data_IF_249159298340
#
_entry.id   IF_249159298340
#
_cell.length_a   1.000
_cell.length_b   1.000
_cell.length_c   1.000
_cell.angle_alpha   90.00
_cell.angle_beta   90.00
_cell.angle_gamma   90.00
#
_symmetry.space_group_name_H-M   'P 1'
#
loop_
_entity.id
_entity.type
_entity.pdbx_description
1 polymer ?
#
# COMPACT_ATOMS: atom_id res chain seq x y z
N UNK A 1 -22.61 -35.72 -22.57
CA UNK A 1 -23.92 -35.38 -23.47
C UNK A 1 -24.31 -34.16 -22.91
N UNK A 2 -24.82 -34.21 -21.49
CA UNK A 2 -25.77 -33.11 -20.68
C UNK A 2 -24.91 -32.29 -20.35
N UNK A 3 -23.47 -32.16 -20.40
CA UNK A 3 -22.24 -31.26 -20.44
C UNK A 3 -22.47 -30.27 -21.28
N UNK A 4 -21.92 -30.39 -22.25
CA UNK A 4 -21.94 -29.69 -23.48
C UNK A 4 -23.29 -28.97 -24.19
N UNK A 5 -24.49 -29.27 -23.79
CA UNK A 5 -25.11 -28.33 -24.38
C UNK A 5 -25.91 -27.59 -23.38
N UNK A 6 -25.01 -27.54 -21.89
CA UNK A 6 -24.72 -26.26 -21.23
C UNK A 6 -23.88 -24.93 -21.59
N UNK A 7 -22.86 -25.42 -22.26
CA UNK A 7 -22.67 -24.40 -22.79
C UNK A 7 -22.95 -23.72 -24.09
N UNK A 8 -23.65 -24.55 -25.10
CA UNK A 8 -23.95 -23.82 -26.51
C UNK A 8 -25.14 -22.47 -26.44
N UNK A 9 -25.96 -22.25 -24.71
CA UNK A 9 -26.67 -21.26 -24.73
C UNK A 9 -25.97 -19.98 -24.11
N UNK A 10 -24.76 -20.31 -23.30
CA UNK A 10 -24.37 -19.08 -22.58
C UNK A 10 -23.21 -17.82 -23.28
N UNK A 11 -23.94 -17.20 -23.49
CA UNK A 11 -23.26 -15.40 -23.73
C UNK A 11 -21.96 -15.55 -23.51
N UNK A 12 -20.94 -15.78 -23.84
CA UNK A 12 -19.32 -15.75 -23.61
C UNK A 12 -19.18 -15.57 -22.40
N UNK A 13 -18.81 -15.70 -21.46
CA UNK A 13 -19.39 -15.32 -20.13
C UNK A 13 -18.17 -14.84 -19.23
N UNK A 14 -16.34 -15.24 -20.58
CA UNK A 14 -15.64 -14.65 -19.91
C UNK A 14 -15.10 -13.78 -20.74
N UNK A 15 -14.44 -12.51 -21.37
CA UNK A 15 -13.98 -11.57 -21.93
C UNK A 15 -12.57 -12.13 -22.90
N UNK A 16 -12.09 -13.14 -22.59
CA UNK A 16 -11.38 -14.21 -23.21
C UNK A 16 -11.56 -14.70 -24.08
N UNK A 17 -10.80 -14.95 -25.44
CA UNK A 17 -11.17 -15.89 -27.14
C UNK A 17 -11.00 -17.54 -25.75
N UNK A 18 -11.91 -18.29 -26.09
CA UNK A 18 -11.78 -19.56 -26.30
C UNK A 18 -10.72 -20.35 -25.65
N UNK A 19 -9.56 -20.19 -27.03
CA UNK A 19 -7.83 -20.93 -26.60
C UNK A 19 -7.35 -20.40 -25.76
N UNK A 20 -7.58 -18.84 -25.03
CA UNK A 20 -7.00 -18.51 -24.17
C UNK A 20 -7.56 -18.89 -22.73
N UNK A 21 -8.91 -18.74 -22.99
CA UNK A 21 -9.50 -18.92 -20.98
C UNK A 21 -9.29 -20.92 -20.81
N UNK A 22 -9.18 -21.52 -21.77
CA UNK A 22 -8.69 -23.18 -22.09
C UNK A 22 -6.97 -23.14 -21.10
N UNK A 23 -6.37 -22.51 -21.50
CA UNK A 23 -4.74 -22.56 -21.19
C UNK A 23 -5.33 -21.75 -19.72
N UNK A 24 -5.61 -20.50 -19.49
CA UNK A 24 -5.75 -19.98 -18.17
C UNK A 24 -6.61 -20.86 -16.83
N UNK A 25 -7.34 -21.83 -17.43
CA UNK A 25 -8.11 -22.39 -16.66
C UNK A 25 -7.31 -23.71 -16.02
N UNK A 26 -6.51 -24.27 -16.94
CA UNK A 26 -5.68 -25.16 -16.52
C UNK A 26 -4.21 -24.57 -15.70
N UNK A 27 -4.04 -23.60 -16.12
CA UNK A 27 -2.95 -22.67 -15.03
C UNK A 27 -2.83 -22.68 -13.89
N UNK A 28 -4.32 -21.75 -13.74
CA UNK A 28 -5.19 -21.91 -12.23
C UNK A 28 -4.97 -23.10 -11.41
N UNK A 29 -5.73 -24.23 -11.90
CA UNK A 29 -5.89 -25.46 -11.81
C UNK A 29 -4.78 -26.44 -11.46
N UNK A 30 -3.46 -25.91 -11.76
CA UNK A 30 -1.88 -26.08 -11.20
C UNK A 30 -1.43 -25.17 -10.29
N UNK A 31 -2.30 -23.92 -10.31
CA UNK A 31 -1.85 -23.23 -8.88
C UNK A 31 -2.29 -23.25 -8.34
N UNK A 32 -3.72 -23.56 -7.97
CA UNK A 32 -4.98 -24.08 -6.71
C UNK A 32 -5.16 -25.05 -6.47
N UNK A 33 -5.28 -26.14 -6.95
CA UNK A 33 -5.87 -27.67 -7.20
C UNK A 33 -4.96 -28.32 -6.53
N UNK A 34 -4.34 -28.66 -8.07
CA UNK A 34 -3.30 -29.55 -8.18
C UNK A 34 -2.11 -29.07 -8.54
N UNK A 35 -1.29 -28.23 -7.41
CA UNK A 35 -0.32 -27.36 -7.33
C UNK A 35 1.20 -28.25 -7.94
N UNK A 36 1.61 -27.30 -9.03
CA UNK A 36 2.89 -27.95 -9.81
C UNK A 36 3.01 -26.91 -10.65
N UNK A 37 4.50 -25.94 -9.90
CA UNK A 37 4.78 -24.53 -10.75
C UNK A 37 4.80 -25.02 -11.93
N UNK A 38 5.73 -25.76 -12.02
CA UNK A 38 6.19 -25.79 -14.36
C UNK A 38 4.92 -25.98 -15.02
N UNK A 39 4.18 -27.07 -14.87
CA UNK A 39 3.32 -27.13 -15.33
C UNK A 39 2.03 -25.85 -15.34
N UNK A 40 1.99 -24.92 -14.05
CA UNK A 40 1.37 -23.81 -14.53
C UNK A 40 1.77 -22.68 -15.13
N UNK A 41 3.17 -22.50 -14.64
CA UNK A 41 4.07 -21.88 -15.89
C UNK A 41 4.31 -22.28 -17.20
N UNK A 42 4.24 -23.51 -17.87
CA UNK A 42 3.68 -23.41 -19.28
C UNK A 42 1.90 -23.34 -19.32
N UNK A 43 1.62 -23.45 -18.60
CA UNK A 43 -0.07 -23.33 -18.84
C UNK A 43 -0.06 -21.43 -19.40
N UNK A 44 0.36 -20.54 -18.49
CA UNK A 44 0.37 -19.41 -18.54
C UNK A 44 1.44 -18.95 -19.81
N UNK A 45 2.40 -19.18 -19.91
CA UNK A 45 3.44 -19.10 -21.48
C UNK A 45 2.12 -19.51 -22.10
N UNK A 46 1.49 -20.82 -22.86
CA UNK A 46 0.59 -21.33 -23.72
C UNK A 46 -0.25 -20.00 -23.89
N UNK A 47 -0.84 -19.19 -22.89
CA UNK A 47 -2.21 -18.40 -22.74
C UNK A 47 -1.96 -17.23 -22.91
N UNK A 48 -0.40 -16.67 -22.92
CA UNK A 48 -0.15 -15.03 -23.54
C UNK A 48 0.09 -15.34 -25.05
N UNK A 49 0.57 -16.63 -25.41
CA UNK A 49 1.27 -16.71 -26.79
C UNK A 49 -0.15 -16.80 -27.72
N UNK A 50 -0.96 -17.46 -27.07
CA UNK A 50 -2.43 -17.51 -27.52
C UNK A 50 -3.28 -16.32 -27.91
N UNK A 51 -3.10 -15.50 -26.52
CA UNK A 51 -3.62 -14.17 -26.93
C UNK A 51 -2.93 -13.27 -27.82
N UNK A 52 -1.85 -13.48 -27.66
CA UNK A 52 -0.55 -12.61 -29.41
C UNK A 52 -1.14 -12.90 -30.53
N UNK A 53 -1.10 -14.77 -30.85
CA UNK A 53 -1.91 -15.20 -31.97
C UNK A 53 -3.37 -14.73 -32.59
N UNK A 54 -3.95 -14.42 -31.65
CA UNK A 54 -5.20 -14.17 -31.63
C UNK A 54 -5.18 -11.95 -32.33
N UNK A 55 -4.41 -11.99 -31.75
CA UNK A 55 -4.21 -10.18 -31.91
C UNK A 55 -4.65 -9.73 -30.46
N UNK A 56 -5.12 -10.08 -29.35
CA UNK A 56 -5.28 -9.35 -27.82
C UNK A 56 -4.55 -8.05 -28.05
N UNK A 57 -5.28 -7.07 -27.75
CA UNK A 57 -4.33 -5.84 -27.57
C UNK A 57 -3.21 -6.02 -26.32
N UNK A 58 -2.15 -5.75 -26.60
CA UNK A 58 -1.17 -5.69 -25.22
C UNK A 58 -1.46 -5.15 -24.30
N UNK A 59 -2.27 -3.48 -24.04
CA UNK A 59 -2.42 -2.71 -23.50
C UNK A 59 -3.74 -3.08 -22.87
N UNK A 60 -4.36 -4.15 -22.96
CA UNK A 60 -5.77 -4.26 -23.16
C UNK A 60 -5.71 -4.86 -21.35
N UNK A 61 -6.79 -4.71 -20.36
CA UNK A 61 -6.86 -5.02 -19.02
C UNK A 61 -6.71 -6.57 -19.15
N UNK A 62 -7.41 -7.13 -20.51
CA UNK A 62 -7.14 -8.90 -20.36
C UNK A 62 -5.93 -9.23 -20.44
N UNK A 63 -5.45 -8.69 -21.57
CA UNK A 63 -4.04 -9.24 -21.34
C UNK A 63 -2.71 -9.26 -20.57
N UNK A 64 -2.90 -7.77 -19.85
CA UNK A 64 -2.00 -7.48 -19.09
C UNK A 64 -2.28 -8.74 -17.66
N UNK A 65 -3.63 -8.56 -17.48
CA UNK A 65 -4.17 -9.76 -16.54
C UNK A 65 -3.46 -10.95 -16.40
N UNK A 66 -3.01 -11.29 -17.84
CA UNK A 66 -2.66 -12.90 -17.96
C UNK A 66 -1.08 -12.73 -17.54
N UNK A 67 -0.49 -11.59 -17.63
CA UNK A 67 0.56 -11.37 -17.81
C UNK A 67 0.90 -11.22 -15.57
N UNK A 68 0.13 -10.35 -14.93
CA UNK A 68 -0.31 -10.33 -13.85
C UNK A 68 -0.03 -11.21 -13.08
N UNK A 69 -1.45 -12.42 -13.15
CA UNK A 69 -1.31 -13.28 -13.11
C UNK A 69 -0.35 -14.33 -12.99
N UNK A 70 -0.07 -14.51 -13.45
CA UNK A 70 1.49 -15.23 -14.10
C UNK A 70 2.71 -14.78 -13.04
N UNK A 71 3.06 -13.77 -12.94
CA UNK A 71 3.94 -12.83 -12.02
C UNK A 71 3.57 -13.73 -10.34
N UNK A 72 2.06 -13.41 -10.14
CA UNK A 72 1.62 -13.74 -8.92
C UNK A 72 1.25 -15.43 -8.41
N UNK A 73 1.04 -16.01 -9.41
CA UNK A 73 1.67 -17.79 -9.44
C UNK A 73 3.05 -17.97 -9.07
N UNK A 74 4.23 -16.97 -9.71
CA UNK A 74 5.84 -17.48 -9.39
C UNK A 74 6.05 -16.93 -8.37
N UNK A 75 5.75 -16.22 -8.01
CA UNK A 75 5.42 -15.22 -6.19
C UNK A 75 4.70 -16.11 -5.30
N UNK A 76 3.80 -17.03 -5.76
CA UNK A 76 3.44 -17.72 -4.67
C UNK A 76 4.29 -19.13 -4.62
N UNK A 77 4.83 -19.53 -5.65
CA UNK A 77 5.83 -20.87 -5.76
C UNK A 77 7.09 -20.42 -5.14
N UNK A 78 7.45 -18.68 -4.62
CA UNK A 78 8.27 -18.61 -4.55
C UNK A 78 9.39 -18.08 -5.48
N UNK A 79 9.17 -18.12 -6.59
CA UNK A 79 10.17 -17.93 -7.79
C UNK A 79 10.09 -16.36 -7.57
N UNK A 80 10.42 -15.62 -6.68
CA UNK A 80 9.92 -13.91 -6.63
C UNK A 80 10.99 -13.56 -7.64
N UNK A 81 12.01 -13.93 -7.94
CA UNK A 81 12.86 -13.23 -9.10
C UNK A 81 12.38 -13.45 -10.40
N UNK A 82 11.95 -14.08 -11.10
CA UNK A 82 11.15 -14.31 -12.10
C UNK A 82 9.73 -13.35 -12.01
N UNK A 83 9.15 -13.85 -11.08
CA UNK A 83 7.94 -12.96 -10.35
C UNK A 83 8.03 -10.87 -11.20
N UNK A 84 9.51 -10.64 -10.51
CA UNK A 84 9.39 -9.54 -10.48
C UNK A 84 10.33 -9.12 -12.11
N UNK A 85 10.92 -9.87 -12.78
CA UNK A 85 11.15 -10.02 -14.22
C UNK A 85 9.70 -9.25 -14.58
N UNK A 86 8.09 -10.22 -14.69
CA UNK A 86 7.61 -10.08 -15.12
C UNK A 86 7.07 -8.95 -14.93
N UNK A 87 6.91 -8.36 -13.91
CA UNK A 87 5.91 -7.48 -13.34
C UNK A 87 7.05 -5.82 -14.07
N UNK A 88 8.35 -6.43 -14.13
CA UNK A 88 9.36 -5.36 -14.01
C UNK A 88 9.09 -5.33 -15.83
N UNK A 89 8.91 -5.92 -16.63
CA UNK A 89 8.82 -5.54 -18.08
C UNK A 89 7.51 -4.84 -18.73
N UNK A 90 5.94 -5.48 -17.82
CA UNK A 90 5.13 -5.06 -18.01
C UNK A 90 4.93 -3.20 -18.02
N UNK A 91 5.91 -3.12 -16.57
CA UNK A 91 5.88 -1.74 -16.15
C UNK A 91 6.62 -0.83 -17.32
N UNK A 92 8.13 -1.76 -17.55
CA UNK A 92 8.46 -0.94 -18.61
C UNK A 92 7.97 -0.94 -20.42
N UNK A 93 7.23 -1.42 -20.96
CA UNK A 93 6.41 -1.63 -21.91
C UNK A 93 5.27 -0.44 -21.88
N UNK A 94 4.52 -0.34 -20.60
CA UNK A 94 3.26 0.80 -20.27
C UNK A 94 4.19 2.22 -20.41
N UNK A 95 5.18 2.15 -19.55
CA UNK A 95 5.83 3.57 -19.37
C UNK A 95 6.52 4.02 -20.88
N UNK A 96 6.63 2.64 -21.72
CA UNK A 96 7.41 3.41 -23.36
C UNK A 96 6.12 3.98 -23.77
N UNK A 97 5.24 2.76 -23.92
CA UNK A 97 3.94 3.56 -24.44
C UNK A 97 3.30 4.88 -23.96
N UNK A 98 3.40 5.05 -22.61
CA UNK A 98 2.89 6.13 -21.61
C UNK A 98 3.80 7.55 -22.86
N UNK A 99 4.87 7.15 -22.79
CA UNK A 99 5.71 8.13 -23.62
C UNK A 99 5.59 8.40 -25.03
N UNK A 100 5.12 7.43 -25.21
CA UNK A 100 4.56 7.45 -26.69
C UNK A 100 3.31 8.02 -26.91
N UNK A 101 2.44 8.07 -26.50
CA UNK A 101 1.16 9.26 -26.63
C UNK A 101 1.70 10.23 -25.61
N UNK A 102 2.58 10.56 -24.62
CA UNK A 102 2.42 12.07 -24.11
C UNK A 102 3.21 13.10 -25.48
N UNK A 103 4.07 12.10 -26.42
CA UNK A 103 4.52 12.61 -27.84
C UNK A 103 3.65 12.88 -28.54
N UNK A 104 2.54 12.24 -28.31
CA UNK A 104 1.24 12.55 -29.99
C UNK A 104 1.91 11.04 -30.73
N UNK A 105 2.76 9.97 -30.53
CA UNK A 105 2.98 9.38 -31.49
C UNK A 105 1.85 8.39 -31.45
N UNK A 106 0.64 8.36 -32.78
CA UNK A 106 -0.48 7.17 -32.18
C UNK A 106 0.58 6.25 -33.68
N UNK A 107 -0.20 4.89 -32.59
CA UNK A 107 0.09 3.51 -33.89
C UNK A 107 -0.84 3.62 -35.27
N UNK A 108 0.21 3.47 -36.14
CA UNK A 108 -0.06 4.11 -37.56
C UNK A 108 -1.14 4.40 -38.31
N UNK A 109 -1.11 5.62 -38.24
CA UNK A 109 -2.07 6.71 -38.06
C UNK A 109 -3.51 6.30 -37.84
N UNK A 110 -4.21 5.76 -37.12
CA UNK A 110 -5.79 5.56 -36.39
C UNK A 110 -5.59 6.76 -36.06
N UNK A 111 -6.87 7.60 -36.64
CA UNK A 111 -7.64 8.94 -35.96
C UNK A 111 -8.27 8.32 -34.56
N UNK A 112 -7.50 8.16 -33.85
CA UNK A 112 -8.06 8.19 -31.82
C UNK A 112 -8.20 9.57 -31.50
N UNK A 113 -9.61 9.33 -31.33
CA UNK A 113 -10.25 10.54 -30.71
C UNK A 113 -9.74 10.70 -29.37
N UNK A 114 -10.05 12.33 -28.75
CA UNK A 114 -9.30 12.58 -27.73
C UNK A 114 -10.05 11.91 -26.10
N UNK A 115 -10.93 11.31 -26.57
CA UNK A 115 -11.71 10.76 -25.56
C UNK A 115 -11.22 9.58 -25.16
N UNK A 116 -10.74 8.74 -26.18
CA UNK A 116 -10.14 7.36 -26.70
C UNK A 116 -9.24 7.38 -26.23
N UNK A 117 -8.21 8.24 -26.45
CA UNK A 117 -6.61 8.28 -25.92
C UNK A 117 -6.51 8.91 -24.31
N UNK A 118 -7.54 9.66 -23.72
CA UNK A 118 -7.30 9.77 -22.55
C UNK A 118 -8.10 8.76 -21.91
N UNK A 119 -8.85 7.90 -21.80
CA UNK A 119 -9.12 6.69 -21.12
C UNK A 119 -7.97 5.39 -21.33
N UNK A 120 -7.37 5.49 -22.57
CA UNK A 120 -6.11 4.45 -22.53
C UNK A 120 -4.92 4.96 -21.66
N UNK A 121 -4.77 6.99 -21.82
CA UNK A 121 -3.21 6.77 -21.00
C UNK A 121 -3.82 7.22 -19.54
N UNK A 122 -5.02 7.74 -19.40
CA UNK A 122 -5.61 6.84 -17.78
C UNK A 122 -5.16 5.43 -17.71
N UNK A 123 -5.40 4.68 -18.30
CA UNK A 123 -5.58 3.24 -17.90
C UNK A 123 -3.81 2.34 -18.03
N UNK A 124 -3.17 3.39 -18.80
CA UNK A 124 -1.62 3.00 -18.92
C UNK A 124 -0.84 3.69 -17.49
N UNK A 125 -1.06 4.68 -17.12
CA UNK A 125 -0.85 5.48 -15.66
C UNK A 125 -1.01 4.66 -14.34
N UNK A 126 -2.31 4.37 -14.51
CA UNK A 126 -2.72 3.39 -13.38
C UNK A 126 -2.26 1.69 -13.29
N UNK A 127 -1.77 1.59 -14.40
CA UNK A 127 -1.06 0.24 -14.32
C UNK A 127 0.14 0.22 -14.02
N UNK A 128 0.84 1.50 -14.47
CA UNK A 128 1.94 1.52 -14.19
C UNK A 128 2.48 1.66 -12.30
N UNK A 129 1.65 2.45 -11.95
CA UNK A 129 1.37 2.95 -10.87
C UNK A 129 1.16 1.38 -10.01
N UNK A 130 0.40 0.72 -10.12
CA UNK A 130 0.25 -0.72 -9.76
C UNK A 130 0.88 -1.37 -9.75
N UNK A 131 1.29 -1.68 -10.80
CA UNK A 131 2.96 -2.39 -10.97
C UNK A 131 3.57 -1.99 -10.31
N UNK A 132 4.09 -0.82 -9.93
CA UNK A 132 5.33 -0.60 -8.87
C UNK A 132 4.99 -0.27 -7.69
N UNK A 133 3.45 0.10 -7.31
CA UNK A 133 3.40 -0.87 -5.48
C UNK A 133 3.87 -1.91 -5.73
N UNK A 134 2.82 -3.13 -6.21
CA UNK A 134 3.50 -4.48 -6.19
C UNK A 134 5.04 -4.46 -6.17
N UNK A 135 5.97 -4.17 -7.53
CA UNK A 135 7.34 -4.56 -7.75
C UNK A 135 8.13 -4.13 -5.72
N UNK A 136 7.59 -2.84 -5.57
CA UNK A 136 8.40 -2.68 -4.08
C UNK A 136 7.43 -3.25 -2.90
N UNK A 137 6.74 -4.31 -2.97
CA UNK A 137 6.59 -5.42 -1.96
C UNK A 137 7.13 -5.87 -1.78
N UNK A 138 7.28 -6.75 -3.67
CA UNK A 138 7.99 -8.11 -4.02
C UNK A 138 9.51 -7.54 -3.27
N UNK A 139 10.50 -6.50 -3.38
CA UNK A 139 11.36 -6.17 -2.90
C UNK A 139 11.65 -5.57 -1.58
N UNK A 140 10.18 -5.43 -0.50
CA UNK A 140 10.70 -5.47 0.54
C UNK A 140 9.97 -7.24 0.89
N UNK A 141 10.02 -8.09 0.03
CA UNK A 141 9.80 -9.32 0.90
C UNK A 141 10.94 -10.15 1.77
N UNK A 142 10.53 -11.08 1.84
CA UNK A 142 11.54 -11.65 3.52
C UNK A 142 12.73 -12.05 2.29
N UNK A 143 12.37 -12.32 1.06
CA UNK A 143 13.40 -13.26 -0.06
C UNK A 143 14.31 -12.16 -0.60
N UNK A 144 13.82 -10.94 -0.97
CA UNK A 144 15.10 -10.18 -1.54
C UNK A 144 15.45 -9.01 -0.75
N UNK A 145 14.28 -8.70 0.19
CA UNK A 145 15.03 -7.74 1.46
C UNK A 145 15.83 -6.31 0.62
N UNK A 146 15.46 -5.63 -0.21
CA UNK A 146 15.88 -4.46 -1.05
C UNK A 146 15.52 -3.58 -0.52
N UNK A 147 15.15 -2.89 0.42
CA UNK A 147 14.75 -1.69 1.03
C UNK A 147 14.80 -0.42 0.07
N UNK A 148 16.19 -0.64 -0.29
CA UNK A 148 16.24 0.79 -1.71
C UNK A 148 15.58 0.89 -2.18
N UNK A 149 15.88 -0.57 -3.56
CA UNK A 149 15.12 -1.03 -4.32
C UNK A 149 13.65 -0.49 -4.01
N UNK A 150 13.10 -1.14 -3.23
CA UNK A 150 11.67 -1.06 -3.03
C UNK A 150 11.44 0.66 -2.47
N UNK A 151 12.16 1.42 -2.16
CA UNK A 151 11.40 2.59 -1.92
C UNK A 151 11.77 3.38 -2.87
N UNK A 152 12.99 2.93 -4.01
CA UNK A 152 12.85 3.84 -4.98
C UNK A 152 11.67 3.65 -5.88
N UNK A 153 11.28 2.54 -6.14
CA UNK A 153 10.26 1.76 -7.08
C UNK A 153 8.72 2.55 -6.32
N UNK A 154 8.60 2.69 -5.33
CA UNK A 154 7.47 3.17 -4.18
C UNK A 154 7.20 4.55 -4.75
N UNK A 155 8.56 5.10 -4.62
CA UNK A 155 8.68 7.03 -4.92
C UNK A 155 8.89 7.50 -5.91
N UNK A 156 9.13 6.52 -7.06
CA UNK A 156 8.78 6.69 -8.46
C UNK A 156 7.09 6.56 -8.86
N UNK A 157 6.43 5.34 -8.25
CA UNK A 157 4.97 5.44 -8.76
C UNK A 157 4.13 7.10 -7.62
N UNK A 158 4.76 7.52 -6.34
CA UNK A 158 4.49 8.51 -5.79
C UNK A 158 4.27 9.50 -6.24
N UNK A 159 5.59 9.60 -7.05
CA UNK A 159 6.00 11.15 -8.31
C UNK A 159 5.41 10.71 -9.23
N UNK A 160 4.83 9.64 -10.15
CA UNK A 160 3.93 9.53 -10.96
C UNK A 160 2.06 10.18 -10.64
N UNK A 161 1.98 9.90 -8.93
CA UNK A 161 0.83 10.23 -8.75
C UNK A 161 0.57 11.62 -8.57
N UNK A 162 1.62 12.49 -8.48
CA UNK A 162 1.77 13.51 -8.00
C UNK A 162 1.81 14.79 -9.50
N UNK A 163 2.23 14.20 -10.29
CA UNK A 163 2.73 14.55 -11.45
C UNK A 163 0.96 14.50 -12.39
N UNK A 164 0.22 13.47 -11.73
CA UNK A 164 -0.81 13.59 -12.49
C UNK A 164 -2.15 13.95 -11.72
N UNK A 165 -1.87 14.48 -10.89
CA UNK A 165 -3.11 15.26 -9.80
C UNK A 165 -3.03 16.59 -10.06
N UNK A 166 -3.97 17.38 -10.14
CA UNK A 166 -4.11 19.01 -10.55
C UNK A 166 -3.86 19.62 -8.88
N UNK A 167 -2.60 20.37 -9.39
CA UNK A 167 -2.46 20.90 -8.04
C UNK A 167 -2.74 20.58 -6.46
N UNK A 168 -1.77 19.48 -6.46
CA UNK A 168 -2.28 18.07 -4.63
C UNK A 168 -1.85 19.32 -3.58
N UNK A 169 -1.23 19.73 -3.59
CA UNK A 169 -0.95 21.02 -2.42
C UNK A 169 -1.66 22.21 -2.21
N UNK A 170 -2.54 22.29 -2.88
CA UNK A 170 -3.69 23.05 -3.12
C UNK A 170 -5.08 22.75 -2.45
N UNK A 171 -5.10 21.39 -3.46
CA UNK A 171 -6.39 20.74 -3.51
C UNK A 171 -6.48 19.23 -2.91
N UNK A 172 -5.31 18.93 -2.43
CA UNK A 172 -5.13 17.36 -1.70
C UNK A 172 -5.46 16.62 -2.81
N UNK A 173 -5.69 15.22 -2.64
CA UNK A 173 -6.14 14.48 -3.63
C UNK A 173 -7.47 14.02 -3.83
N UNK A 174 -8.06 13.86 -5.08
CA UNK A 174 -9.24 13.43 -5.45
C UNK A 174 -9.45 12.74 -6.44
N UNK A 175 -10.64 11.90 -6.46
CA UNK A 175 -11.10 10.86 -7.59
C UNK A 175 -10.73 11.62 -9.13
N UNK A 176 -10.45 12.82 -9.28
CA UNK A 176 -10.28 13.24 -10.45
C UNK A 176 -8.74 13.76 -10.28
N UNK A 177 -8.66 13.09 -10.50
CA UNK A 177 -6.74 12.73 -11.05
C UNK A 177 -6.95 11.85 -12.74
N UNK A 178 -5.81 12.24 -13.25
CA UNK A 178 -5.33 11.60 -14.74
C UNK A 178 -4.94 10.43 -14.56
N UNK A 179 -4.05 9.93 -13.22
CA UNK A 179 -3.69 8.02 -12.43
C UNK A 179 -5.04 7.59 -12.43
N UNK A 180 -6.29 7.92 -12.72
CA UNK A 180 -7.29 6.92 -12.70
C UNK A 180 -7.75 6.29 -11.61
N UNK A 181 -6.79 7.12 -10.16
CA UNK A 181 -7.00 6.18 -8.83
C UNK A 181 -7.53 6.49 -8.18
N UNK A 182 -8.33 6.09 -7.38
CA UNK A 182 -8.75 6.31 -6.52
C UNK A 182 -8.17 7.12 -5.41
N UNK A 183 -9.11 8.02 -4.36
CA UNK A 183 -8.37 8.23 -2.79
C UNK A 183 -8.37 7.51 -2.45
N UNK A 184 -9.03 6.55 -2.58
CA UNK A 184 -9.08 4.88 -1.47
C UNK A 184 -7.18 4.66 -2.32
N UNK A 185 -7.02 4.07 -3.04
CA UNK A 185 -6.07 3.84 -3.77
C UNK A 185 -4.90 4.49 -3.21
N UNK A 186 -4.82 5.47 -3.45
CA UNK A 186 -3.77 6.66 -3.22
C UNK A 186 -3.55 6.89 -1.76
N UNK A 187 -4.36 6.66 -0.91
CA UNK A 187 -4.33 6.69 0.40
C UNK A 187 -3.52 5.91 0.94
N UNK A 188 -3.90 4.70 0.10
CA UNK A 188 -3.17 2.91 0.35
C UNK A 188 -1.31 3.03 0.14
N UNK A 189 -1.37 3.90 -0.77
CA UNK A 189 -0.08 3.82 -1.56
C UNK A 189 0.61 4.52 -0.73
N UNK A 190 -0.07 5.89 0.01
CA UNK A 190 1.13 7.03 0.17
C UNK A 190 1.40 6.27 2.25
N UNK A 191 0.39 5.24 2.44
CA UNK A 191 0.10 4.85 3.53
C UNK A 191 1.35 3.51 3.38
N UNK A 192 1.96 3.38 3.09
CA UNK A 192 3.14 2.42 2.30
C UNK A 192 4.23 3.19 2.22
N UNK A 193 3.85 3.97 1.35
CA UNK A 193 5.40 5.13 1.84
C UNK A 193 6.07 5.52 3.32
N UNK A 194 4.93 5.80 3.82
CA UNK A 194 5.03 6.34 5.03
C UNK A 194 5.67 4.88 6.18
N UNK A 195 5.18 4.03 5.77
CA UNK A 195 5.66 2.34 6.22
C UNK A 195 7.03 2.45 6.09
N UNK A 196 7.22 2.41 4.90
CA UNK A 196 8.93 2.04 4.15
C UNK A 196 9.67 3.29 4.69
N UNK A 197 9.60 4.18 4.73
CA UNK A 197 9.82 5.47 5.14
C UNK A 197 10.37 5.56 6.80
N UNK A 198 9.31 4.50 7.78
CA UNK A 198 9.30 4.60 8.98
C UNK A 198 10.63 3.35 9.38
N UNK A 199 10.34 2.33 8.19
CA UNK A 199 10.87 1.29 8.43
C UNK A 199 12.72 1.45 7.89
N UNK A 200 12.73 2.43 7.17
CA UNK A 200 14.04 2.70 6.80
C UNK A 200 14.75 3.77 7.94
N UNK A 201 14.57 3.93 8.89
CA UNK A 201 14.96 5.46 9.80
C UNK A 201 14.82 6.71 9.04
N UNK A 202 13.78 6.96 8.50
CA UNK A 202 13.32 8.45 7.77
C UNK A 202 12.14 8.80 8.51
N UNK A 203 12.17 8.95 9.47
CA UNK A 203 10.42 9.12 10.46
C UNK A 203 10.07 10.81 9.67
N UNK A 204 10.71 11.32 9.72
CA UNK A 204 10.70 12.97 9.30
C UNK A 204 9.59 12.84 8.19
N UNK A 205 10.31 12.09 7.15
CA UNK A 205 9.66 11.89 5.58
C UNK A 205 8.52 10.92 6.06
N UNK A 206 8.35 10.04 6.80
CA UNK A 206 7.31 9.41 7.17
C UNK A 206 6.09 9.88 7.68
N UNK A 207 6.25 10.72 8.49
CA UNK A 207 5.33 12.03 9.29
C UNK A 207 4.71 12.64 7.91
N UNK A 208 5.34 13.21 7.28
CA UNK A 208 4.85 13.96 6.06
C UNK A 208 4.39 12.92 5.38
N UNK A 209 4.22 11.83 4.95
CA UNK A 209 3.62 11.03 4.15
C UNK A 209 2.35 11.03 4.67
N UNK A 210 2.53 10.17 5.76
CA UNK A 210 1.12 9.28 6.65
C UNK A 210 0.71 11.18 6.77
N UNK A 211 0.67 12.30 7.03
CA UNK A 211 -0.30 12.96 6.97
C UNK A 211 -0.77 13.82 5.57
N UNK A 212 0.03 13.63 4.47
CA UNK A 212 -0.74 13.58 3.09
C UNK A 212 -1.87 12.59 2.76
N UNK A 213 -1.64 11.07 3.32
CA UNK A 213 -2.55 10.30 3.27
C UNK A 213 -4.14 10.08 3.93
N UNK A 214 -3.99 10.99 4.71
CA UNK A 214 -5.09 11.04 5.87
C UNK A 214 -6.33 11.98 5.04
N UNK A 215 -6.06 13.16 4.36
CA UNK A 215 -7.38 13.60 3.50
C UNK A 215 -7.70 12.61 2.76
N UNK A 216 -7.11 12.21 1.65
CA UNK A 216 -7.84 11.04 0.69
C UNK A 216 -8.90 9.53 1.49
N UNK A 217 -7.72 9.56 2.62
CA UNK A 217 -8.06 8.60 2.95
C UNK A 217 -10.14 8.61 3.73
N UNK A 218 -9.27 9.82 4.24
CA UNK A 218 -11.11 10.18 4.98
C UNK A 218 -12.26 10.54 3.81
N UNK A 219 -11.94 11.29 2.73
CA UNK A 219 -12.32 11.22 1.16
C UNK A 219 -13.22 9.93 0.96
N UNK A 220 -12.13 8.86 0.85
CA UNK A 220 -12.58 7.28 0.76
C UNK A 220 -13.37 6.54 1.33
N UNK A 221 -13.28 7.23 2.56
CA UNK A 221 -14.46 6.21 4.14
C UNK A 221 -16.07 7.64 3.84
N UNK A 222 -15.79 8.13 3.05
CA UNK A 222 -17.15 9.63 2.77
C UNK A 222 -17.24 10.04 4.50
N UNK A 223 -15.91 10.33 4.75
CA UNK A 223 -16.02 10.86 6.52
C UNK A 223 -16.33 10.08 7.22
N UNK A 224 -16.57 9.06 7.25
CA UNK A 224 -16.72 8.03 8.26
C UNK A 224 -15.15 7.61 8.58
N UNK A 225 -15.80 7.15 10.27
CA UNK A 225 -14.41 6.35 10.65
C UNK A 225 -13.70 5.21 10.75
N UNK A 226 -12.71 5.15 10.35
CA UNK A 226 -12.44 3.70 10.03
C UNK A 226 -10.58 3.26 10.51
N UNK A 227 -10.59 2.16 10.47
CA UNK A 227 -9.58 1.24 11.03
C UNK A 227 -8.01 1.97 10.76
N UNK A 228 -8.59 2.33 9.03
CA UNK A 228 -6.87 2.77 8.58
C UNK A 228 -6.91 3.86 8.84
N UNK A 229 -7.86 4.92 9.18
CA UNK A 229 -7.58 6.58 9.67
C UNK A 229 -6.93 6.07 11.11
N UNK A 230 -7.60 5.33 12.08
CA UNK A 230 -6.80 4.91 13.22
C UNK A 230 -5.14 4.30 13.29
N UNK A 231 -5.01 3.53 12.48
CA UNK A 231 -3.90 3.17 11.68
C UNK A 231 -2.85 4.48 11.08
N UNK A 232 -3.38 5.19 10.46
CA UNK A 232 -2.75 6.13 9.94
C UNK A 232 -1.97 7.40 11.35
N UNK A 233 -3.21 7.42 12.02
CA UNK A 233 -2.93 8.62 12.94
C UNK A 233 -2.27 7.80 14.46
N UNK A 234 -2.84 6.73 14.19
CA UNK A 234 -0.98 6.00 15.20
C UNK A 234 0.20 6.21 15.13
N UNK A 235 0.55 5.47 13.74
CA UNK A 235 1.69 5.73 13.12
C UNK A 235 2.26 7.14 12.90
N UNK A 236 1.52 8.26 13.08
CA UNK A 236 2.19 9.59 13.18
C UNK A 236 2.38 10.13 14.08
N UNK A 237 1.96 9.67 15.32
CA UNK A 237 2.53 9.45 16.89
C UNK A 237 3.72 8.62 17.09
N UNK A 238 3.44 7.82 16.53
CA UNK A 238 4.40 6.67 17.44
C UNK A 238 5.86 7.05 15.95
N UNK A 239 5.77 7.38 15.10
CA UNK A 239 6.91 7.84 14.19
C UNK A 239 7.11 9.17 14.42
N UNK A 240 6.20 10.51 15.15
CA UNK A 240 7.10 11.39 15.85
C UNK A 240 7.66 11.06 16.67
N UNK A 241 7.56 10.41 17.68
CA UNK A 241 8.21 10.07 19.06
C UNK A 241 9.18 9.71 18.69
N UNK A 242 9.45 8.41 17.78
CA UNK A 242 10.87 7.84 17.51
C UNK A 242 12.09 8.87 16.65
N UNK A 243 11.36 9.99 15.91
CA UNK A 243 11.76 11.59 15.45
C UNK A 243 12.72 12.19 16.35
N UNK A 244 11.73 12.43 17.35
CA UNK A 244 12.13 13.36 18.46
C UNK A 244 13.62 12.82 19.26
N UNK A 245 13.14 11.26 19.58
CA UNK A 245 14.06 10.51 20.39
C UNK A 245 15.39 10.53 19.50
N UNK A 246 15.65 10.86 18.26
CA UNK A 246 17.16 10.89 17.74
C UNK A 246 18.06 11.88 17.92
N UNK A 247 19.38 11.56 18.26
CA UNK A 247 20.51 12.64 18.60
C UNK A 247 20.46 13.47 18.31
N UNK A 248 19.71 13.66 16.77
CA UNK A 248 20.03 14.94 15.93
C UNK A 248 18.37 15.07 15.28
N UNK A 249 17.62 14.92 16.47
CA UNK A 249 16.45 15.37 15.94
C UNK A 249 16.02 16.61 15.69
N UNK A 250 14.99 17.23 15.05
CA UNK A 250 14.88 18.24 14.37
C UNK A 250 13.57 18.76 14.37
N UNK A 251 13.11 19.72 14.90
CA UNK A 251 11.52 20.32 14.47
C UNK A 251 11.33 21.46 13.99
N UNK A 252 10.41 21.47 13.23
CA UNK A 252 10.51 22.40 11.63
C UNK A 252 11.97 22.73 11.73
N UNK A 253 13.02 21.82 11.22
CA UNK A 253 13.94 21.99 10.51
C UNK A 253 14.97 22.28 11.58
N UNK A 254 14.61 22.66 12.23
CA UNK A 254 15.77 23.23 13.33
C UNK A 254 16.05 21.97 14.24
N UNK A 255 17.11 22.15 14.88
CA UNK A 255 17.80 21.33 15.94
C UNK A 255 16.95 21.63 17.10
N UNK A 256 16.48 19.92 18.03
CA UNK A 256 15.62 20.61 18.77
C UNK A 256 15.97 21.29 20.26
N UNK A 257 15.03 22.13 20.61
CA UNK A 257 15.14 22.50 21.93
C UNK A 257 14.79 22.24 22.93
N UNK A 258 14.57 22.52 24.44
CA UNK A 258 13.71 21.73 25.56
C UNK A 258 12.52 22.09 25.37
N UNK A 259 12.05 23.84 24.77
CA UNK A 259 10.69 23.91 24.49
C UNK A 259 10.05 23.72 23.10
N UNK A 260 10.87 23.45 22.03
CA UNK A 260 10.38 22.87 21.32
C UNK A 260 9.99 21.24 20.87
N UNK A 261 10.94 20.50 22.16
CA UNK A 261 10.67 19.03 22.62
C UNK A 261 9.19 19.08 23.39
N UNK A 262 9.08 19.88 24.18
CA UNK A 262 7.83 19.97 24.89
C UNK A 262 6.91 20.37 24.09
N UNK A 263 6.69 21.08 22.85
CA UNK A 263 5.46 21.04 21.85
C UNK A 263 5.58 20.10 21.15
N UNK A 264 6.32 19.60 20.60
CA UNK A 264 6.51 18.14 20.13
C UNK A 264 5.58 17.20 20.86
N UNK A 265 5.99 16.80 22.25
CA UNK A 265 5.66 15.99 22.75
C UNK A 265 4.08 16.43 22.86
N UNK A 266 3.24 17.69 22.94
CA UNK A 266 2.40 17.61 23.22
C UNK A 266 1.71 17.53 21.74
N UNK A 267 2.01 17.90 21.21
CA UNK A 267 1.71 17.60 19.43
C UNK A 267 1.48 15.54 19.11
N UNK A 268 2.57 14.88 19.63
CA UNK A 268 2.48 13.80 19.93
C UNK A 268 1.31 12.83 20.69
N UNK A 269 0.79 13.79 21.69
CA UNK A 269 -0.03 13.28 22.44
C UNK A 269 -1.60 13.46 22.00
N UNK A 270 -1.37 14.70 21.26
CA UNK A 270 -2.84 15.12 20.62
C UNK A 270 -2.81 14.20 19.42
N UNK A 271 -2.36 13.87 18.53
CA UNK A 271 -2.43 12.42 17.78
C UNK A 271 -2.71 11.21 18.71
N UNK A 272 -1.75 10.68 19.62
CA UNK A 272 -2.13 9.44 19.96
C UNK A 272 -3.50 9.73 20.36
N UNK A 273 -4.24 10.41 21.26
CA UNK A 273 -5.25 10.58 21.50
C UNK A 273 -6.59 10.93 20.73
N UNK A 274 -6.64 11.49 19.40
CA UNK A 274 -7.40 11.48 18.24
C UNK A 274 -7.59 10.38 17.50
N UNK A 275 -6.09 9.23 17.51
CA UNK A 275 -6.28 7.73 17.30
C UNK A 275 -7.13 6.61 17.90
N UNK A 276 -6.57 7.23 19.51
CA UNK A 276 -7.77 6.36 20.08
C UNK A 276 -9.53 6.74 19.97
N UNK A 277 -9.79 8.04 20.64
CA UNK A 277 -10.85 7.93 19.79
C UNK A 277 -11.03 8.01 18.56
N UNK A 278 -10.54 8.44 17.44
CA UNK A 278 -11.19 8.04 16.22
C UNK A 278 -11.61 5.97 16.44
N UNK A 279 -10.23 5.68 16.92
CA UNK A 279 -11.01 3.60 17.24
C UNK A 279 -12.40 3.77 18.07
N UNK A 280 -12.48 4.15 19.04
CA UNK A 280 -13.80 4.39 19.68
C UNK A 280 -14.96 4.70 19.08
N UNK A 281 -14.93 5.71 17.65
CA UNK A 281 -16.05 5.80 16.85
C UNK A 281 -15.82 5.11 15.75
N UNK A 282 -15.08 3.93 15.60
CA UNK A 282 -15.45 3.02 14.70
C UNK A 282 -16.50 2.08 15.16
N UNK A 283 -17.69 1.84 14.00
CA UNK A 283 -18.38 1.31 14.55
C UNK A 283 -18.26 -0.22 15.09
N UNK A 284 -18.72 -1.18 16.01
CA UNK A 284 -18.16 -1.86 16.36
C UNK A 284 -17.95 -3.16 15.20
N UNK A 285 -18.98 -3.56 14.10
CA UNK A 285 -19.03 -4.06 13.30
C UNK A 285 -17.99 -3.76 12.21
N UNK A 286 -17.37 -2.89 12.45
CA UNK A 286 -16.50 -2.34 11.24
C UNK A 286 -15.19 -2.44 11.44
N UNK A 287 -14.64 -2.82 13.31
CA UNK A 287 -13.88 -3.48 13.90
C UNK A 287 -13.29 -4.72 13.18
N UNK A 288 -11.61 -4.09 13.05
CA UNK A 288 -10.67 -5.74 12.73
C UNK A 288 -9.28 -5.53 13.46
N UNK A 289 -8.80 -6.55 12.79
CA UNK A 289 -7.05 -6.55 14.01
C UNK A 289 -6.37 -5.37 13.81
N UNK A 290 -6.95 -4.26 12.86
CA UNK A 290 -6.02 -3.16 12.00
C UNK A 290 -6.27 -1.99 13.27
N UNK A 291 -7.65 -2.10 13.76
CA UNK A 291 -8.37 -0.96 14.77
C UNK A 291 -7.70 -1.56 16.48
N UNK A 292 -7.33 -2.85 16.44
CA UNK A 292 -7.00 -3.18 18.16
C UNK A 292 -5.69 -3.14 18.04
N UNK A 293 -4.82 -3.32 16.85
CA UNK A 293 -3.32 -3.43 17.03
C UNK A 293 -2.75 -1.52 17.15
N UNK A 294 -3.67 -0.63 15.81
CA UNK A 294 -2.94 0.61 15.83
C UNK A 294 -3.78 1.34 17.23
N UNK A 295 -5.11 1.31 18.04
CA UNK A 295 -5.19 1.98 19.23
C UNK A 295 -4.33 1.11 20.34
N UNK A 296 -3.27 -0.23 20.46
CA UNK A 296 -2.37 -0.40 21.54
C UNK A 296 -1.08 0.18 21.16
N UNK A 297 -0.86 0.15 20.23
CA UNK A 297 0.00 1.12 19.55
C UNK A 297 0.10 2.97 19.88
N UNK A 298 -1.13 3.67 19.58
CA UNK A 298 -1.75 4.75 20.27
C UNK A 298 -1.33 4.85 21.93
N UNK A 299 -2.12 3.78 22.63
CA UNK A 299 -2.01 3.72 23.54
C UNK A 299 -0.72 3.62 24.78
N UNK A 300 0.46 2.93 23.34
CA UNK A 300 1.72 2.75 23.81
C UNK A 300 2.39 3.72 23.70
N UNK A 301 2.66 4.67 22.79
CA UNK A 301 3.16 6.17 22.58
C UNK A 301 2.42 7.02 23.84
N UNK A 302 1.38 6.84 23.52
CA UNK A 302 0.81 7.95 24.77
C UNK A 302 1.09 7.48 26.14
N UNK A 303 1.20 6.77 26.46
CA UNK A 303 1.92 5.86 27.75
C UNK A 303 3.66 6.54 28.12
N UNK A 304 4.09 6.10 27.13
CA UNK A 304 5.40 6.76 27.05
C UNK A 304 5.90 8.05 26.84
N UNK A 305 4.90 8.98 26.42
CA UNK A 305 4.80 10.74 26.19
C UNK A 305 5.05 11.08 27.06
N UNK A 306 3.71 10.36 28.21
CA UNK A 306 3.54 11.05 29.54
C UNK A 306 4.98 10.92 30.66
N UNK A 307 5.59 9.83 30.10
CA UNK A 307 6.42 9.43 31.04
C UNK A 307 7.76 10.75 30.81
N UNK A 308 7.79 10.51 29.23
CA UNK A 308 8.90 11.90 28.84
C UNK A 308 8.50 13.17 29.64
N UNK A 309 7.09 13.73 29.69
CA UNK A 309 6.65 14.53 30.37
C UNK A 309 6.71 14.92 31.42
N UNK A 310 7.29 13.37 32.59
CA UNK A 310 7.42 13.64 34.17
C UNK A 310 5.78 12.99 35.03
N UNK A 311 4.78 13.09 34.19
CA UNK A 311 3.19 12.32 34.77
C UNK A 311 4.01 11.01 34.94
N UNK A 312 4.55 10.70 35.59
CA UNK A 312 4.55 8.99 35.69
C UNK A 312 4.12 8.35 36.55
N UNK A 313 2.96 8.97 37.48
CA UNK A 313 1.64 8.08 37.67
C UNK A 313 1.25 7.90 36.58
N UNK A 314 0.83 8.67 36.13
CA UNK A 314 -0.64 8.15 35.02
C UNK A 314 0.01 7.41 33.71
N UNK A 315 1.61 7.82 33.43
CA UNK A 315 2.26 6.38 33.09
C UNK A 315 2.43 5.37 33.39
N UNK A 316 2.28 4.88 34.66
CA UNK A 316 2.11 3.92 35.37
C UNK A 316 1.27 2.78 35.56
N UNK A 317 0.32 4.30 35.43
CA UNK A 317 -1.07 3.71 35.14
C UNK A 317 -1.25 2.86 33.78
N UNK A 318 -1.22 3.47 33.01
CA UNK A 318 -1.36 3.44 31.77
C UNK A 318 -0.16 2.39 31.04
N UNK A 319 1.00 2.06 31.66
CA UNK A 319 1.50 0.32 30.95
C UNK A 319 0.73 -0.39 31.55
N UNK A 320 0.59 -0.53 33.04
CA UNK A 320 -0.09 -1.24 34.39
C UNK A 320 -1.49 -2.00 33.52
N UNK A 321 -2.59 -1.12 32.73
CA UNK A 321 -3.03 -1.71 31.95
C UNK A 321 -3.26 -2.02 30.36
N UNK A 322 -2.09 -1.80 29.84
CA UNK A 322 -1.48 -2.53 28.84
C UNK A 322 -0.76 -3.53 29.05
N UNK A 323 -0.29 -3.85 30.05
CA UNK A 323 0.83 -5.10 29.35
C UNK A 323 -0.13 -6.33 30.02
N UNK A 324 -1.47 -6.61 30.52
CA UNK A 324 -1.99 -7.70 30.21
C UNK A 324 -2.41 -8.21 28.69
N UNK A 325 -2.74 -7.02 28.19
CA UNK A 325 -3.73 -7.04 26.84
C UNK A 325 -2.19 -7.49 26.01
N UNK A 326 -1.09 -7.03 26.13
CA UNK A 326 0.25 -7.02 25.50
C UNK A 326 0.84 -8.38 25.34
N UNK A 327 0.80 -9.09 26.86
CA UNK A 327 1.22 -10.71 26.85
C UNK A 327 -0.32 -11.40 26.59
N UNK A 328 -1.37 -10.89 26.41
CA UNK A 328 -2.39 -12.10 25.76
C UNK A 328 -2.14 -12.09 24.08
N UNK A 329 -1.73 -10.99 23.46
CA UNK A 329 -1.89 -11.18 22.23
C UNK A 329 -0.42 -11.40 21.70
N UNK A 330 0.86 -12.02 22.47
CA UNK A 330 1.87 -12.56 22.84
C UNK A 330 2.76 -10.96 21.47
N UNK A 331 2.41 -9.76 21.96
CA UNK A 331 3.40 -8.99 21.57
C UNK A 331 4.76 -8.62 21.94
N UNK A 332 5.57 -9.54 22.35
CA UNK A 332 6.76 -9.24 23.30
C UNK A 332 7.42 -7.97 23.13
N UNK A 333 7.73 -7.86 21.81
CA UNK A 333 8.83 -6.34 21.67
C UNK A 333 8.06 -5.24 22.50
N UNK A 334 6.22 -4.91 22.39
CA UNK A 334 6.04 -4.17 23.24
C UNK A 334 5.74 -4.15 24.97
N UNK A 335 5.97 -5.53 25.02
CA UNK A 335 5.92 -6.17 26.44
C UNK A 335 6.67 -5.81 27.22
N UNK A 336 8.49 -5.34 26.20
CA UNK A 336 9.33 -5.38 26.95
C UNK A 336 9.26 -4.18 27.38
N UNK A 337 8.80 -3.25 26.16
CA UNK A 337 8.86 -1.77 26.44
C UNK A 337 8.02 -1.01 27.56
N UNK A 338 6.74 -1.48 27.77
CA UNK A 338 6.00 -1.77 28.65
C UNK A 338 6.28 -1.68 30.24
N UNK A 339 7.21 -2.92 30.24
CA UNK A 339 8.03 -3.23 31.57
C UNK A 339 9.02 -2.00 31.95
N UNK A 340 9.89 -1.82 30.63
CA UNK A 340 10.67 -0.82 31.19
C UNK A 340 10.29 0.73 31.67
N UNK A 341 9.09 1.01 30.62
CA UNK A 341 8.27 2.02 30.88
C UNK A 341 7.98 2.18 32.16
N UNK A 342 7.34 0.45 32.87
CA UNK A 342 6.73 0.88 34.49
C UNK A 342 8.05 0.92 35.09
N UNK A 343 8.88 0.43 34.68
CA UNK A 343 10.02 0.32 36.02
C UNK A 343 10.60 1.93 36.16
N UNK A 344 10.77 2.59 35.10
CA UNK A 344 10.94 4.11 34.88
C UNK A 344 9.90 4.79 35.75
N UNK A 345 8.60 4.34 35.37
CA UNK A 345 7.67 5.46 35.91
C UNK A 345 7.93 4.55 37.28
N UNK A 346 8.52 4.21 38.33
CA UNK A 346 8.48 3.50 39.43
C UNK A 346 9.85 4.01 40.45
N UNK A 347 10.88 4.27 39.66
CA UNK A 347 12.01 5.23 40.62
C UNK A 347 11.71 6.39 40.16
#
# INVERSE_FOLDING_TARGET
>A
MAYDEYKRETTQLTPYPLPVEQRLRLALHYTHISPDPETASGYFVDAIKKAEELGMDPYSKEFVGIRIRFSEMLETFGHMRAAIEILNDVTMEFEQRLAELDEGRSPAGEVVTDELRTDLRQQLVKTVVQAKVKLSSMWESEYMQDSNMAKQTLSDAVGLIVKETKDPQLNGFTDDNSAGLSTGEIAAILSQMGDLYATTGEEANAVQVYMLALQPLRQACNGSKSCKEVQVLSNIASTMDVALKKPNAKVNGKPVTESSAAAARKAILKWADQAIGTAEAVRPEDRDSICELALLSAQMTRADILLDNGEKAKSREAFSSLLPILREKNLTPLVKVAEQGLEKASG
#
